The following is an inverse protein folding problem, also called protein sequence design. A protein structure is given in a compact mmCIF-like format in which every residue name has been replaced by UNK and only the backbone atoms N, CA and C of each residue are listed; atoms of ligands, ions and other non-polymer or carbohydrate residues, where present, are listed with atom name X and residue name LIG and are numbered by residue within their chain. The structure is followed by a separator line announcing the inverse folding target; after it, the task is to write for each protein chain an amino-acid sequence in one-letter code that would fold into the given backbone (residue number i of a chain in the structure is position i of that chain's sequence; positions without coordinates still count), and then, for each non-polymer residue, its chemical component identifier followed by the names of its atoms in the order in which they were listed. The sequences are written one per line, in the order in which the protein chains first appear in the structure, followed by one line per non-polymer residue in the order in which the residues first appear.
data_IF_593375035700
#
_entry.id   IF_593375035700
#
_cell.length_a   1.000
_cell.length_b   1.000
_cell.length_c   1.000
_cell.angle_alpha   90.00
_cell.angle_beta   90.00
_cell.angle_gamma   90.00
#
_symmetry.space_group_name_H-M   'P 1'
#
loop_
_entity.id
_entity.type
_entity.pdbx_description
1 polymer ?
#
# COMPACT_ATOMS: atom_id res chain seq x y z
N UNK A 1 -28.95 -22.61 -3.36
CA UNK A 1 -28.01 -21.82 -3.63
C UNK A 1 -27.20 -21.50 -5.25
N UNK A 2 -28.04 -20.81 -5.76
CA UNK A 2 -27.51 -20.46 -6.91
C UNK A 2 -25.70 -20.50 -7.16
N UNK A 3 -25.12 -21.15 -7.19
CA UNK A 3 -23.34 -20.50 -7.80
C UNK A 3 -23.72 -19.77 -8.66
N UNK A 4 -22.38 -18.95 -8.55
CA UNK A 4 -22.06 -18.29 -10.53
C UNK A 4 -22.35 -18.95 -11.17
N UNK A 5 -22.88 -18.48 -12.76
CA UNK A 5 -23.18 -19.17 -13.79
C UNK A 5 -21.59 -19.44 -13.92
N UNK A 6 -21.42 -20.70 -14.52
CA UNK A 6 -20.02 -21.10 -15.20
C UNK A 6 -19.47 -19.91 -15.95
N UNK A 7 -20.28 -19.60 -16.84
CA UNK A 7 -19.70 -17.84 -17.54
C UNK A 7 -19.00 -17.01 -16.48
N UNK A 8 -20.05 -16.33 -15.59
CA UNK A 8 -19.30 -15.62 -14.69
C UNK A 8 -18.08 -15.96 -14.24
N UNK A 9 -17.86 -17.36 -13.32
CA UNK A 9 -17.02 -17.99 -13.20
C UNK A 9 -15.32 -18.06 -13.88
N UNK A 10 -15.87 -17.99 -15.38
CA UNK A 10 -14.50 -18.18 -16.25
C UNK A 10 -14.69 -16.55 -16.32
N UNK A 11 -15.23 -15.55 -16.27
CA UNK A 11 -14.87 -14.58 -16.55
C UNK A 11 -14.06 -14.03 -15.43
N UNK A 12 -14.45 -14.12 -14.27
CA UNK A 12 -13.47 -13.65 -13.37
C UNK A 12 -12.27 -14.25 -13.23
N UNK A 13 -12.31 -15.58 -13.81
CA UNK A 13 -10.72 -16.14 -13.35
C UNK A 13 -9.74 -15.66 -14.59
N UNK A 14 -10.55 -15.00 -15.72
CA UNK A 14 -9.82 -14.23 -16.72
C UNK A 14 -9.51 -13.35 -16.39
N UNK A 15 -10.10 -12.34 -15.76
CA UNK A 15 -9.98 -10.82 -15.16
C UNK A 15 -9.37 -11.60 -14.24
N UNK A 16 -9.00 -12.03 -12.96
CA UNK A 16 -7.55 -12.47 -11.80
C UNK A 16 -6.08 -13.34 -12.94
N UNK A 17 -6.51 -13.60 -14.14
CA UNK A 17 -5.54 -13.70 -15.09
C UNK A 17 -4.62 -12.71 -15.27
N UNK A 18 -5.26 -11.59 -16.27
CA UNK A 18 -5.06 -10.66 -16.47
C UNK A 18 -4.40 -10.04 -15.56
N UNK A 19 -5.09 -9.56 -14.84
CA UNK A 19 -4.70 -8.52 -13.33
C UNK A 19 -3.06 -9.15 -12.90
N UNK A 20 -3.01 -10.55 -12.69
CA UNK A 20 -1.36 -11.02 -12.40
C UNK A 20 -0.78 -10.65 -13.34
N UNK A 21 -0.99 -11.22 -15.24
CA UNK A 21 -0.16 -10.98 -16.15
C UNK A 21 0.72 -9.24 -16.29
N UNK A 22 -0.31 -8.68 -15.88
CA UNK A 22 0.04 -7.00 -15.80
C UNK A 22 0.69 -6.36 -15.03
N UNK A 23 0.26 -6.98 -13.66
CA UNK A 23 1.20 -6.57 -12.42
C UNK A 23 2.63 -7.43 -12.25
N UNK A 24 2.47 -9.06 -13.18
CA UNK A 24 3.99 -9.18 -13.61
C UNK A 24 4.72 -8.45 -14.61
N UNK A 25 3.84 -8.62 -15.38
CA UNK A 25 4.65 -7.28 -16.77
C UNK A 25 5.78 -5.90 -16.00
N UNK A 26 4.53 -5.14 -15.02
CA UNK A 26 5.39 -4.08 -14.69
C UNK A 26 6.02 -3.85 -13.73
N UNK A 27 6.13 -5.15 -12.57
CA UNK A 27 7.22 -5.26 -11.94
C UNK A 27 8.16 -5.94 -12.46
N UNK A 28 8.42 -6.47 -13.55
CA UNK A 28 9.35 -6.95 -14.39
C UNK A 28 9.92 -5.49 -15.41
N UNK A 29 8.91 -4.69 -15.76
CA UNK A 29 9.71 -3.56 -15.96
C UNK A 29 10.18 -2.53 -15.21
N UNK A 30 11.68 -2.06 -15.31
CA UNK A 30 12.12 -1.57 -14.50
C UNK A 30 12.22 -0.18 -14.85
N UNK A 31 11.47 0.22 -15.94
CA UNK A 31 11.50 1.79 -16.19
C UNK A 31 10.68 2.68 -15.11
N UNK A 32 10.70 3.97 -15.41
CA UNK A 32 10.05 5.04 -14.66
C UNK A 32 8.76 4.70 -14.42
N UNK A 33 7.96 4.57 -15.94
CA UNK A 33 6.99 5.14 -16.52
C UNK A 33 5.98 3.75 -16.06
N UNK A 34 6.56 2.45 -16.47
CA UNK A 34 5.99 1.02 -15.57
C UNK A 34 5.60 1.21 -14.02
N UNK A 35 6.99 1.69 -13.34
CA UNK A 35 6.73 1.84 -12.15
C UNK A 35 5.68 3.08 -11.12
N UNK A 36 5.61 3.85 -11.77
CA UNK A 36 4.71 5.19 -11.82
C UNK A 36 3.45 4.49 -11.71
N UNK A 37 2.85 3.39 -12.88
CA UNK A 37 2.22 2.69 -12.50
C UNK A 37 1.68 1.80 -11.59
N UNK A 38 2.90 1.32 -11.52
CA UNK A 38 2.40 0.48 -9.83
C UNK A 38 2.25 1.07 -9.00
N UNK A 39 3.16 2.63 -8.21
CA UNK A 39 2.65 3.41 -7.93
C UNK A 39 1.40 4.08 -7.71
N UNK A 40 0.69 4.50 -9.10
CA UNK A 40 -1.07 5.07 -9.06
C UNK A 40 -1.64 3.71 -8.54
N UNK A 41 -1.43 2.77 -8.90
CA UNK A 41 -2.38 1.46 -8.71
C UNK A 41 -2.67 1.00 -7.04
N UNK A 42 -1.09 1.34 -6.22
CA UNK A 42 -1.14 1.11 -5.14
C UNK A 42 -1.37 2.46 -3.99
N UNK A 43 -1.71 3.41 -4.81
CA UNK A 43 -2.44 4.55 -4.10
C UNK A 43 -4.19 4.39 -4.87
N UNK A 44 -4.24 3.73 -5.36
CA UNK A 44 -5.98 3.84 -5.71
C UNK A 44 -6.26 2.75 -4.50
N UNK A 45 -5.61 1.40 -4.36
CA UNK A 45 -5.65 0.34 -3.61
C UNK A 45 -5.83 0.91 -2.23
N UNK A 46 -4.97 1.74 -1.60
CA UNK A 46 -4.83 2.56 -0.52
C UNK A 46 -5.95 3.09 -0.01
N UNK A 47 -6.45 3.77 -1.22
CA UNK A 47 -7.62 5.11 -0.91
C UNK A 47 -8.90 3.99 -0.89
N UNK A 48 -9.23 2.91 -1.66
CA UNK A 48 -9.74 1.91 -1.37
C UNK A 48 -10.04 1.55 -0.22
N UNK A 49 -9.12 0.87 0.15
CA UNK A 49 -8.66 0.31 1.99
C UNK A 49 -9.33 1.25 3.01
N UNK A 50 -8.71 2.43 2.71
CA UNK A 50 -9.10 3.64 3.80
C UNK A 50 -10.56 3.99 3.78
N UNK A 51 -11.39 3.79 2.65
CA UNK A 51 -12.90 4.19 2.89
C UNK A 51 -13.29 2.91 3.33
N UNK A 52 -12.98 1.63 3.40
CA UNK A 52 -13.33 0.33 4.24
C UNK A 52 -13.16 0.95 5.75
N UNK A 53 -11.79 1.06 6.19
CA UNK A 53 -11.52 1.94 7.43
C UNK A 53 -12.17 2.33 8.15
N UNK A 54 -13.03 3.93 7.02
CA UNK A 54 -13.35 5.23 7.66
C UNK A 54 -14.66 4.00 8.07
N UNK A 55 -15.63 3.22 7.16
CA UNK A 55 -16.55 2.71 7.73
C UNK A 55 -16.88 1.52 8.66
N UNK A 56 -15.67 1.27 8.99
CA UNK A 56 -15.36 0.49 10.30
C UNK A 56 -15.36 1.22 11.55
N UNK A 57 -14.42 2.59 11.71
CA UNK A 57 -14.22 3.48 12.75
C UNK A 57 -14.89 4.38 12.79
N UNK A 58 -15.39 4.90 11.79
CA UNK A 58 -15.59 6.39 12.10
C UNK A 58 -15.29 7.38 12.14
N UNK A 59 -15.94 8.16 12.22
CA UNK A 59 -15.34 9.31 13.12
C UNK A 59 -14.33 9.28 14.52
N UNK A 60 -14.29 7.81 14.66
CA UNK A 60 -12.95 7.41 15.96
C UNK A 60 -11.89 7.39 15.96
N UNK A 61 -11.41 7.01 14.29
CA UNK A 61 -9.76 7.12 14.04
C UNK A 61 -9.66 8.07 12.54
N UNK A 62 -9.09 9.03 13.10
CA UNK A 62 -8.56 9.84 11.85
C UNK A 62 -7.57 8.50 11.26
N UNK A 63 -8.03 8.95 10.07
CA UNK A 63 -7.27 8.24 8.75
C UNK A 63 -7.00 9.02 7.33
N UNK A 64 -6.25 8.99 6.71
CA UNK A 64 -5.81 9.87 5.38
C UNK A 64 -4.75 8.77 4.48
N UNK A 65 -5.24 9.24 3.14
CA UNK A 65 -4.47 9.18 2.24
C UNK A 65 -3.71 10.42 1.41
N UNK A 66 -2.58 10.99 1.24
CA UNK A 66 -1.93 11.90 0.62
C UNK A 66 -2.32 11.79 -0.77
N UNK A 67 -3.01 13.06 -1.75
CA UNK A 67 -2.98 12.62 -2.97
C UNK A 67 -1.37 12.49 -3.54
N UNK A 68 -1.44 11.72 -5.09
CA UNK A 68 -0.23 11.09 -5.26
C UNK A 68 0.49 12.04 -5.67
N UNK A 69 1.43 12.73 -5.42
CA UNK A 69 2.30 13.78 -5.38
C UNK A 69 2.87 13.79 -6.63
N UNK A 70 3.12 14.73 -8.14
CA UNK A 70 3.72 14.74 -9.04
C UNK A 70 4.24 13.02 -9.81
N UNK A 71 3.71 12.13 -9.32
CA UNK A 71 3.35 10.65 -9.51
C UNK A 71 4.90 9.89 -9.03
N UNK A 72 5.30 10.70 -7.88
CA UNK A 72 6.52 10.18 -7.42
C UNK A 72 6.50 9.67 -5.74
N UNK A 73 5.74 10.39 -5.15
CA UNK A 73 5.21 9.67 -4.11
C UNK A 73 3.57 10.11 -3.47
N UNK A 74 3.47 8.79 -1.93
CA UNK A 74 1.59 9.69 -1.38
C UNK A 74 2.62 8.27 -0.07
N UNK A 75 1.69 9.37 1.32
CA UNK A 75 1.75 8.35 1.99
C UNK A 75 0.26 8.16 3.01
N UNK A 76 0.23 7.22 3.79
CA UNK A 76 -0.93 6.95 4.09
C UNK A 76 -0.85 7.46 5.78
N UNK A 77 -1.65 8.12 6.82
CA UNK A 77 -1.47 8.07 7.93
C UNK A 77 -2.60 7.95 9.12
N UNK A 78 -2.69 6.74 9.75
CA UNK A 78 -3.67 6.54 11.20
C UNK A 78 -3.08 6.88 12.55
N UNK A 79 -3.77 8.06 12.79
CA UNK A 79 -3.97 8.78 13.89
C UNK A 79 -2.69 9.80 13.92
N UNK A 80 -1.85 10.07 15.05
CA UNK A 80 -1.15 11.37 15.03
C UNK A 80 -0.04 10.57 14.57
N UNK A 81 0.54 9.61 14.55
CA UNK A 81 1.69 8.83 14.87
C UNK A 81 1.92 7.81 13.81
N UNK A 82 0.96 7.34 13.18
CA UNK A 82 1.22 5.94 12.52
C UNK A 82 1.06 6.43 11.15
N UNK A 83 2.44 5.93 10.59
CA UNK A 83 2.55 6.15 8.90
C UNK A 83 3.26 5.58 8.25
N UNK A 84 2.62 5.02 6.90
CA UNK A 84 3.27 4.81 6.00
C UNK A 84 3.73 5.60 4.71
N UNK A 85 4.78 5.34 4.27
CA UNK A 85 5.03 5.95 2.73
C UNK A 85 5.20 5.15 1.72
N UNK A 86 4.79 5.50 0.47
CA UNK A 86 5.29 5.10 -0.97
C UNK A 86 5.78 5.96 -1.69
N UNK A 87 7.18 5.38 -2.39
CA UNK A 87 7.80 6.31 -3.28
C UNK A 87 8.53 5.38 -4.37
N UNK A 88 8.95 6.34 -5.37
CA UNK A 88 9.29 5.76 -6.75
C UNK A 88 11.09 6.38 -6.30
N UNK A 89 11.88 5.23 -5.97
CA UNK A 89 13.46 5.14 -6.33
C UNK A 89 14.00 5.02 -7.47
N UNK A 90 15.23 5.74 -7.72
CA UNK A 90 15.87 5.09 -8.67
C UNK A 90 16.81 4.27 -7.88
N UNK A 91 16.76 3.45 -7.97
CA UNK A 91 17.67 2.04 -7.43
C UNK A 91 18.47 1.61 -8.30
N UNK A 92 18.87 2.07 -9.51
CA UNK A 92 19.91 1.46 -10.42
C UNK A 92 21.07 1.46 -10.65
N UNK A 93 21.67 1.00 -10.96
CA UNK A 93 23.18 1.02 -11.10
C UNK A 93 23.76 1.08 -12.58
N UNK A 94 25.03 1.46 -12.78
CA UNK A 94 25.33 1.38 -14.35
C UNK A 94 24.97 0.63 -15.07
N UNK A 95 24.99 -0.40 -14.59
CA UNK A 95 25.10 -1.90 -15.17
C UNK A 95 23.67 -2.40 -15.15
N UNK A 96 22.15 -2.12 -14.46
CA UNK A 96 21.38 -2.29 -14.33
C UNK A 96 20.42 -0.87 -13.92
N UNK A 97 19.48 0.06 -14.96
CA UNK A 97 19.37 1.10 -14.52
C UNK A 97 18.14 0.31 -13.60
N UNK A 98 17.15 0.85 -12.78
CA UNK A 98 16.03 0.53 -12.18
C UNK A 98 15.01 1.33 -11.39
N UNK A 99 14.23 1.66 -11.57
CA UNK A 99 12.66 2.42 -10.73
C UNK A 99 12.34 1.17 -9.95
N UNK A 100 12.36 1.43 -8.91
CA UNK A 100 11.34 0.56 -7.63
C UNK A 100 10.35 1.44 -7.11
N UNK A 101 9.35 1.21 -6.38
CA UNK A 101 8.62 1.53 -5.53
C UNK A 101 8.80 0.89 -4.02
N UNK A 102 9.07 1.39 -3.56
CA UNK A 102 9.48 1.54 -1.57
C UNK A 102 8.55 1.49 -0.66
N UNK A 103 8.38 0.87 0.03
CA UNK A 103 7.40 1.92 1.12
C UNK A 103 7.82 1.74 2.87
N UNK A 104 7.36 2.74 3.32
CA UNK A 104 8.46 2.70 4.67
C UNK A 104 7.39 3.22 5.43
N UNK A 105 7.61 2.42 6.60
CA UNK A 105 6.68 2.23 7.83
C UNK A 105 7.21 3.30 8.75
N UNK A 106 6.84 4.03 9.74
CA UNK A 106 7.04 4.53 10.67
C UNK A 106 5.39 4.92 11.80
N UNK A 107 5.97 4.34 12.76
CA UNK A 107 5.43 4.27 14.09
C UNK A 107 5.73 5.64 14.90
N UNK A 108 4.77 6.58 15.67
CA UNK A 108 5.23 7.37 16.52
C UNK A 108 5.42 6.81 17.91
N UNK A 109 6.77 6.67 18.53
CA UNK A 109 6.81 6.13 19.64
C UNK A 109 8.49 5.87 19.84
N UNK A 110 8.88 5.84 18.75
CA UNK A 110 10.58 5.74 18.82
C UNK A 110 11.28 6.99 18.30
N UNK A 111 11.04 8.17 18.90
CA UNK A 111 12.44 9.21 18.99
C UNK A 111 13.87 8.95 18.59
N UNK A 112 13.96 8.94 16.94
CA UNK A 112 15.33 8.35 16.46
C UNK A 112 15.07 7.06 15.92
N UNK A 113 13.60 6.19 15.77
CA UNK A 113 13.64 4.95 14.69
C UNK A 113 13.75 5.13 13.34
N UNK A 114 14.76 5.08 12.36
CA UNK A 114 14.52 5.03 11.02
C UNK A 114 13.15 4.22 10.67
N UNK A 115 12.39 4.22 9.82
CA UNK A 115 11.10 3.95 9.04
C UNK A 115 11.36 2.78 8.52
N UNK A 116 10.64 1.77 9.10
CA UNK A 116 10.96 0.30 8.77
C UNK A 116 10.94 0.37 6.72
N UNK A 117 11.89 -0.01 5.68
CA UNK A 117 11.99 -0.28 4.54
C UNK A 117 11.27 -1.82 4.27
N UNK A 118 10.01 -1.49 3.56
CA UNK A 118 9.17 -2.81 3.38
C UNK A 118 9.56 -2.85 1.69
N UNK A 119 10.94 -4.17 1.50
CA UNK A 119 10.98 -4.40 0.29
C UNK A 119 10.18 -5.66 -0.18
N UNK A 120 8.97 -4.88 -1.35
CA UNK A 120 7.83 -5.61 -1.92
C UNK A 120 8.56 -6.09 -3.49
N UNK A 121 8.87 -7.23 -3.76
CA UNK A 121 8.97 -7.25 -5.10
C UNK A 121 8.50 -7.39 -6.41
N UNK A 122 6.63 -7.95 -6.03
CA UNK A 122 5.61 -7.60 -6.58
C UNK A 122 4.59 -6.93 -6.17
N UNK A 123 4.53 -5.50 -6.19
CA UNK A 123 3.28 -4.70 -5.42
C UNK A 123 1.68 -5.66 -5.48
N UNK A 124 1.07 -5.74 -4.73
CA UNK A 124 -0.56 -6.12 -4.91
C UNK A 124 -0.90 -5.68 -4.35
N UNK A 125 -2.80 -5.43 -4.12
CA UNK A 125 -3.57 -5.26 -3.12
C UNK A 125 -3.26 -5.73 -1.81
N UNK A 126 -3.18 -6.97 -1.70
CA UNK A 126 -2.99 -7.58 -0.35
C UNK A 126 -1.72 -7.05 0.56
N UNK A 127 -0.93 -6.54 -0.43
CA UNK A 127 0.46 -6.18 0.14
C UNK A 127 0.13 -4.47 1.09
N UNK A 128 -0.39 -3.95 0.26
CA UNK A 128 -0.89 -2.53 0.67
C UNK A 128 -1.98 -3.06 2.17
N UNK A 129 -2.98 -3.96 1.80
CA UNK A 129 -3.71 -4.55 2.63
C UNK A 129 -3.07 -5.04 4.22
N UNK A 130 -1.59 -5.66 4.63
CA UNK A 130 -0.80 -5.93 4.95
C UNK A 130 -0.22 -4.35 5.83
N UNK A 131 -0.02 -3.90 5.00
CA UNK A 131 0.67 -2.43 5.48
C UNK A 131 -0.59 -1.43 6.25
N UNK A 132 -1.84 -1.49 5.92
CA UNK A 132 -2.53 -0.76 6.50
C UNK A 132 -3.11 -1.42 8.28
N UNK A 133 -2.77 -2.54 7.98
CA UNK A 133 -3.43 -3.50 9.21
C UNK A 133 -2.43 -3.17 10.20
N UNK A 134 -1.12 -3.42 9.90
CA UNK A 134 -0.06 -3.34 10.62
C UNK A 134 0.17 -1.50 11.07
N UNK A 135 -0.70 -0.34 10.57
CA UNK A 135 -0.39 0.45 11.12
C UNK A 135 -1.46 0.78 12.16
N UNK A 136 -3.11 -0.18 11.92
CA UNK A 136 -4.02 -0.16 12.81
C UNK A 136 -3.78 -0.73 14.21
N UNK A 137 -3.39 -1.69 13.84
CA UNK A 137 -2.43 -2.22 15.31
C UNK A 137 -1.55 -1.79 15.81
N UNK A 138 -0.73 -0.78 15.20
CA UNK A 138 0.08 0.25 15.85
C UNK A 138 -0.20 0.76 17.12
N UNK A 139 -1.24 1.34 16.25
CA UNK A 139 -2.05 2.69 16.77
C UNK A 139 -3.04 2.57 17.87
N UNK A 140 -3.64 1.11 17.91
CA UNK A 140 -4.52 0.55 18.77
C UNK A 140 -3.84 0.01 19.94
N UNK A 141 -2.53 -0.34 19.66
CA UNK A 141 -1.52 -0.49 20.69
C UNK A 141 -0.90 0.69 21.97
N UNK A 142 -0.81 1.94 20.89
CA UNK A 142 -0.16 3.53 21.50
C UNK A 142 -1.61 3.63 22.33
N UNK A 143 -2.64 3.70 21.74
CA UNK A 143 -3.72 3.79 22.54
C UNK A 143 -4.17 3.21 24.13
N UNK A 144 -3.79 1.87 24.02
CA UNK A 144 -4.03 1.14 24.86
C UNK A 144 -2.17 1.30 26.36
N UNK A 145 -1.66 1.94 25.55
CA UNK A 145 -0.35 2.63 26.77
C UNK A 145 -0.57 3.79 26.95
N UNK A 146 -1.23 4.59 26.29
CA UNK A 146 -1.87 6.09 26.86
C UNK A 146 -2.68 5.67 27.60
N UNK A 147 -4.06 5.13 28.13
CA UNK A 147 -4.82 4.82 28.85
C UNK A 147 -4.09 4.09 30.28
N UNK A 148 -2.69 3.36 29.94
CA UNK A 148 -2.35 2.66 31.20
C UNK A 148 -1.16 3.47 31.92
N UNK A 149 -0.12 4.94 31.50
CA UNK A 149 0.29 5.72 32.06
C UNK A 149 -0.79 6.67 32.71
#
# INVERSE_FOLDING_TARGET
MDGMPFEARVRSLHQGWLERRESWLLARAHDFDSQRRVLANIHRWASECIEDVRHVYGESLPVTVDPLEQDSRFAIAVGAGQRASFELVDRGSEERPGWQVVARVAADGEAGEAPEEKRVRHWRRGQVEEILLSLLSAYERSLSREVSA
#
